data_IF_414218583169
#
_entry.id   IF_414218583169
#
_cell.length_a   1.000
_cell.length_b   1.000
_cell.length_c   1.000
_cell.angle_alpha   90.00
_cell.angle_beta   90.00
_cell.angle_gamma   90.00
#
_symmetry.space_group_name_H-M   'P 1'
#
loop_
_entity.id
_entity.type
_entity.pdbx_description
1 polymer ?
#
# COMPACT_ATOMS: atom_id res chain seq x y z
N UNK A 1 4.32 -3.28 4.62
CA UNK A 1 4.88 -5.13 5.14
C UNK A 1 3.47 -5.87 3.93
N UNK A 2 2.02 -5.28 3.31
CA UNK A 2 1.17 -6.26 2.73
C UNK A 2 1.93 -6.52 1.37
N UNK A 3 2.27 -5.67 0.82
CA UNK A 3 3.27 -5.51 -0.76
C UNK A 3 4.57 -6.57 -0.49
N UNK A 4 5.11 -6.40 0.63
CA UNK A 4 6.56 -7.01 0.59
C UNK A 4 6.76 -8.62 0.80
N UNK A 5 5.34 -9.40 1.99
CA UNK A 5 4.32 -10.24 2.35
C UNK A 5 4.40 -10.93 1.12
N UNK A 6 3.27 -10.23 -0.16
CA UNK A 6 3.40 -10.50 -1.86
C UNK A 6 4.74 -10.83 -2.19
N UNK A 7 5.73 -10.02 -2.42
CA UNK A 7 6.80 -9.82 -2.97
C UNK A 7 7.32 -11.17 -3.12
N UNK A 8 7.86 -11.52 -1.37
CA UNK A 8 8.96 -12.49 -1.23
C UNK A 8 7.96 -14.00 -1.43
N UNK A 9 6.79 -13.93 -1.70
CA UNK A 9 5.83 -15.23 -2.52
C UNK A 9 6.38 -15.29 -4.17
N UNK A 10 6.14 -14.13 -4.13
CA UNK A 10 6.23 -14.33 -6.23
C UNK A 10 7.61 -14.19 -6.40
N UNK A 11 9.41 -13.49 -5.29
CA UNK A 11 10.14 -13.29 -5.58
C UNK A 11 10.95 -13.77 -4.55
N UNK A 12 10.69 -14.89 -4.34
CA UNK A 12 11.35 -15.96 -2.99
C UNK A 12 12.86 -15.94 -2.41
N UNK A 13 13.69 -16.31 -4.59
CA UNK A 13 15.16 -15.63 -4.55
C UNK A 13 15.83 -14.42 -3.92
N UNK A 14 15.42 -13.19 -4.35
CA UNK A 14 15.38 -11.82 -3.88
C UNK A 14 15.50 -11.79 -2.70
N UNK A 15 16.83 -10.40 -2.26
CA UNK A 15 16.65 -9.89 -1.00
C UNK A 15 15.85 -8.82 -1.20
N UNK A 16 15.29 -7.99 0.40
CA UNK A 16 14.39 -7.14 0.50
C UNK A 16 14.73 -6.18 1.21
N UNK A 17 14.70 -4.93 1.26
CA UNK A 17 15.00 -3.52 1.85
C UNK A 17 13.71 -3.20 2.47
N UNK A 18 13.18 -3.10 3.35
CA UNK A 18 12.08 -2.66 4.04
C UNK A 18 12.18 -1.27 4.56
N UNK A 19 12.39 -0.28 3.99
CA UNK A 19 11.99 1.27 4.35
C UNK A 19 10.95 1.63 4.96
N UNK A 20 10.83 2.40 6.29
CA UNK A 20 9.62 2.95 7.23
C UNK A 20 10.18 3.93 7.57
N UNK A 21 9.53 5.01 6.92
CA UNK A 21 9.58 6.27 7.14
C UNK A 21 8.91 7.33 8.23
N UNK A 22 9.47 6.70 9.49
CA UNK A 22 8.66 6.94 10.68
C UNK A 22 8.98 8.20 11.23
N UNK A 23 9.94 8.56 10.79
CA UNK A 23 10.40 10.48 11.42
C UNK A 23 9.37 10.92 10.49
N UNK A 24 8.77 10.91 9.47
CA UNK A 24 8.04 11.53 9.06
C UNK A 24 6.52 10.92 8.70
N UNK A 25 6.34 10.51 9.50
CA UNK A 25 4.90 9.67 9.53
C UNK A 25 3.95 10.12 10.57
N UNK A 26 2.51 10.35 10.46
CA UNK A 26 1.88 10.32 9.11
C UNK A 26 2.49 11.78 8.05
N UNK A 27 2.20 10.79 6.78
CA UNK A 27 2.20 11.35 5.40
C UNK A 27 0.88 12.28 5.32
N UNK A 28 -0.01 12.02 5.65
CA UNK A 28 -1.31 12.71 5.76
C UNK A 28 -1.41 13.99 6.38
N UNK A 29 -0.46 13.84 7.61
CA UNK A 29 -0.09 15.44 8.15
C UNK A 29 0.69 16.43 7.24
N UNK A 30 0.99 16.40 5.88
CA UNK A 30 2.11 17.34 5.50
C UNK A 30 1.89 17.98 4.89
N UNK A 31 2.19 19.18 4.84
CA UNK A 31 1.56 19.63 2.79
C UNK A 31 2.25 19.07 1.78
N UNK A 32 1.87 19.27 0.59
CA UNK A 32 2.18 18.05 -0.71
C UNK A 32 3.80 18.79 -1.33
N UNK A 33 3.87 19.88 -1.42
CA UNK A 33 5.17 20.08 -1.79
C UNK A 33 6.32 19.57 -0.92
N UNK A 34 6.38 19.89 0.57
CA UNK A 34 7.30 19.64 1.60
C UNK A 34 7.44 17.96 1.62
N UNK A 35 6.17 17.09 1.68
CA UNK A 35 6.40 15.81 1.14
C UNK A 35 7.11 15.30 0.12
N UNK A 36 6.67 15.74 -0.96
CA UNK A 36 7.17 15.48 -2.26
C UNK A 36 8.79 15.87 -2.35
N UNK A 37 9.27 16.59 -1.59
CA UNK A 37 10.71 17.49 -1.03
C UNK A 37 11.15 16.25 -0.51
N UNK A 38 11.08 15.84 0.57
CA UNK A 38 11.79 14.78 1.73
C UNK A 38 11.72 13.55 0.78
N UNK A 39 10.60 12.95 0.47
CA UNK A 39 10.52 11.53 -0.67
C UNK A 39 11.95 11.52 -1.05
N UNK A 40 11.70 12.99 -2.25
CA UNK A 40 12.92 12.56 -3.24
C UNK A 40 14.29 12.45 -2.62
N UNK A 41 14.72 13.41 -1.60
CA UNK A 41 15.65 13.37 -0.76
C UNK A 41 16.05 11.70 -0.15
N UNK A 42 15.53 11.39 0.50
CA UNK A 42 15.34 10.16 0.94
C UNK A 42 15.35 9.07 0.14
N UNK A 43 14.83 8.71 -1.18
CA UNK A 43 14.92 7.90 -2.13
C UNK A 43 16.08 8.21 -2.63
N UNK A 44 16.69 9.42 -2.60
CA UNK A 44 18.15 9.55 -3.50
C UNK A 44 19.09 9.34 -2.56
N UNK A 45 19.25 9.08 -0.85
CA UNK A 45 19.90 8.66 -0.05
C UNK A 45 19.82 7.14 -0.01
N UNK A 46 18.39 6.58 -0.51
CA UNK A 46 18.35 4.73 -0.79
C UNK A 46 18.84 4.46 -1.62
N UNK A 47 18.82 5.09 -2.63
CA UNK A 47 19.51 4.30 -3.86
C UNK A 47 20.73 4.38 -3.93
N UNK A 48 21.49 5.63 -3.53
CA UNK A 48 23.08 5.32 -3.26
C UNK A 48 23.32 4.43 -2.29
N UNK A 49 22.57 4.16 -0.89
CA UNK A 49 23.27 3.51 -0.01
C UNK A 49 23.11 2.05 0.23
N UNK A 50 22.22 1.65 -1.15
CA UNK A 50 22.13 0.11 -1.22
C UNK A 50 21.61 -0.29 -2.88
N UNK A 51 21.83 0.68 -3.66
CA UNK A 51 21.34 0.46 -5.02
C UNK A 51 20.81 -0.86 -5.71
N UNK A 52 18.92 -0.64 -5.22
CA UNK A 52 18.15 -1.67 -5.37
C UNK A 52 18.23 -2.13 -6.68
N UNK A 53 18.09 -3.26 -7.14
CA UNK A 53 17.71 -3.05 -8.75
C UNK A 53 16.06 -2.92 -8.91
N UNK A 54 15.18 -2.53 -7.69
CA UNK A 54 14.06 -1.71 -7.92
C UNK A 54 13.57 -1.11 -6.93
N UNK A 55 12.68 -0.54 -7.17
CA UNK A 55 11.81 0.76 -5.87
C UNK A 55 10.37 0.27 -5.97
N UNK A 56 10.12 -0.29 -4.61
CA UNK A 56 8.49 -0.26 -4.58
C UNK A 56 7.91 0.57 -3.63
N UNK A 57 7.26 1.71 -3.67
CA UNK A 57 6.88 2.84 -2.92
C UNK A 57 5.41 1.95 -2.30
N UNK A 58 5.74 1.66 -1.39
CA UNK A 58 4.30 0.59 -0.73
C UNK A 58 3.52 1.69 0.30
N UNK A 59 2.67 2.84 -0.24
CA UNK A 59 2.45 3.29 0.38
C UNK A 59 1.57 4.30 -0.93
N UNK A 60 0.13 4.23 -0.70
CA UNK A 60 -0.94 5.13 -1.71
C UNK A 60 -0.35 6.45 -1.56
N UNK A 61 -0.61 7.09 -0.19
CA UNK A 61 -0.50 8.57 -0.32
C UNK A 61 0.96 8.77 -1.43
N UNK A 62 1.81 8.10 -0.83
CA UNK A 62 3.45 8.83 -1.60
C UNK A 62 3.62 8.49 -2.94
N UNK A 63 3.16 6.93 -3.57
CA UNK A 63 3.09 6.44 -4.43
C UNK A 63 1.93 7.85 -5.78
N UNK A 64 0.61 8.07 -5.41
CA UNK A 64 0.07 9.02 -6.18
C UNK A 64 0.55 10.58 -6.00
N UNK A 65 1.76 10.85 -4.85
CA UNK A 65 2.67 11.95 -4.91
C UNK A 65 3.96 12.50 -5.41
N UNK A 66 4.15 11.51 -5.61
CA UNK A 66 5.83 11.39 -6.62
C UNK A 66 6.33 10.65 -7.22
N UNK A 67 5.50 9.52 -7.52
CA UNK A 67 6.04 8.45 -8.63
C UNK A 67 6.57 9.18 -9.91
N UNK A 68 5.88 9.82 -10.72
CA UNK A 68 6.08 11.00 -11.52
C UNK A 68 7.77 11.38 -11.27
N UNK A 69 7.57 12.35 -10.16
CA UNK A 69 8.79 13.00 -9.90
C UNK A 69 10.28 12.11 -9.67
N UNK A 70 9.64 10.89 -8.79
CA UNK A 70 10.96 9.83 -8.96
C UNK A 70 11.46 9.11 -10.47
N UNK A 71 10.41 9.06 -11.44
CA UNK A 71 11.05 8.76 -12.28
C UNK A 71 11.70 9.81 -13.36
N UNK A 72 10.92 11.26 -13.03
CA UNK A 72 11.71 12.11 -13.76
C UNK A 72 13.30 12.36 -13.39
N UNK A 73 13.34 12.41 -11.99
CA UNK A 73 14.86 12.55 -11.46
C UNK A 73 15.57 11.29 -11.05
N UNK A 74 15.07 10.23 -11.61
CA UNK A 74 16.10 9.14 -11.36
C UNK A 74 15.61 7.63 -12.82
N UNK A 75 15.80 8.90 -13.54
CA UNK A 75 15.28 7.86 -14.85
C UNK A 75 15.51 6.40 -15.44
N UNK A 76 16.83 6.08 -14.66
CA UNK A 76 17.54 5.03 -15.57
C UNK A 76 17.28 3.57 -14.26
N UNK A 77 16.33 4.07 -13.16
CA UNK A 77 16.12 3.30 -12.10
C UNK A 77 14.42 3.48 -12.13
N UNK A 78 14.26 1.96 -12.08
CA UNK A 78 12.48 1.38 -11.98
C UNK A 78 11.83 1.51 -10.83
N UNK A 79 10.85 2.34 -10.97
CA UNK A 79 9.81 2.51 -9.76
C UNK A 79 8.29 1.72 -9.71
N UNK A 80 7.94 1.07 -9.00
CA UNK A 80 6.28 0.88 -8.94
C UNK A 80 5.71 1.30 -7.52
N UNK A 81 4.71 2.43 -8.22
CA UNK A 81 3.53 2.96 -7.34
C UNK A 81 2.52 1.91 -7.23
N UNK A 82 2.15 2.18 -5.36
CA UNK A 82 0.89 1.66 -5.60
C UNK A 82 -0.24 2.23 -6.40
N UNK A 83 -1.41 1.88 -6.67
CA UNK A 83 -1.97 1.85 -7.42
C UNK A 83 -4.05 1.86 -6.85
N UNK A 84 -5.23 2.09 -6.43
CA UNK A 84 -5.96 1.51 -6.03
C UNK A 84 -6.57 0.61 -7.00
N UNK A 85 -7.41 -0.42 -6.51
CA UNK A 85 -7.52 -1.54 -7.35
C UNK A 85 -8.93 -1.34 -7.85
N UNK A 86 -9.22 0.20 -8.02
CA UNK A 86 -10.60 0.03 -9.14
C UNK A 86 -10.99 -0.48 -10.28
N UNK A 87 -9.90 -0.16 -11.57
CA UNK A 87 -10.37 -1.04 -12.21
C UNK A 87 -10.43 -2.68 -12.48
N UNK A 88 -9.66 -3.22 -11.51
CA UNK A 88 -10.05 -4.64 -11.37
C UNK A 88 -11.98 -4.37 -10.37
N UNK A 89 -11.70 -3.73 -9.34
CA UNK A 89 -13.48 -3.61 -8.86
C UNK A 89 -14.54 -3.36 -9.80
N UNK A 90 -14.13 -2.20 -10.95
CA UNK A 90 -15.35 -2.32 -11.76
C UNK A 90 -15.69 -2.90 -12.97
N UNK A 91 -14.32 -4.07 -12.95
CA UNK A 91 -14.82 -5.20 -13.69
C UNK A 91 -15.10 -6.51 -13.51
N UNK A 92 -15.51 -6.05 -12.14
CA UNK A 92 -15.67 -7.47 -11.33
C UNK A 92 -16.85 -6.83 -10.69
N UNK A 93 -17.44 -6.28 -10.08
CA UNK A 93 -18.82 -6.01 -9.07
C UNK A 93 -19.71 -6.85 -10.03
N UNK A 94 -20.52 -7.43 -9.34
CA UNK A 94 -22.38 -6.99 -10.04
C UNK A 94 -23.26 -6.56 -10.22
N UNK A 95 -23.03 -5.95 -8.77
CA UNK A 95 -24.39 -4.61 -8.42
C UNK A 95 -23.70 -3.47 -9.32
N UNK A 96 -22.42 -3.51 -9.40
CA UNK A 96 -22.25 -1.51 -10.14
C UNK A 96 -21.72 -0.91 -9.07
N UNK A 97 -21.79 -1.27 -7.71
CA UNK A 97 -21.48 -0.39 -6.58
C UNK A 97 -20.70 -1.09 -6.04
N UNK A 98 -19.18 0.04 -6.19
CA UNK A 98 -18.15 -0.26 -5.38
C UNK A 98 -17.67 0.93 -4.52
N UNK A 99 -17.13 0.58 -3.26
CA UNK A 99 -16.51 1.42 -2.14
C UNK A 99 -15.21 1.59 -2.37
N UNK A 100 -14.46 2.78 -2.34
CA UNK A 100 -12.96 2.72 -2.05
C UNK A 100 -12.50 3.14 -1.01
N UNK A 101 -11.83 2.76 -0.46
CA UNK A 101 -11.44 2.94 1.20
C UNK A 101 -10.04 2.99 1.15
N UNK A 102 -9.74 4.17 1.76
CA UNK A 102 -8.59 5.47 1.72
C UNK A 102 -8.70 6.38 2.73
N UNK A 103 -6.75 6.40 3.11
CA UNK A 103 -7.63 7.96 3.53
C UNK A 103 -7.75 9.13 3.33
N UNK A 104 -8.30 9.74 4.04
CA UNK A 104 -8.82 11.19 3.81
C UNK A 104 -8.27 11.90 2.19
N UNK A 105 -6.55 12.19 2.37
CA UNK A 105 -5.52 12.81 1.17
C UNK A 105 -6.06 11.81 0.46
N UNK A 106 -6.11 10.53 0.15
CA UNK A 106 -6.19 9.74 -1.07
C UNK A 106 -7.59 9.84 -2.00
N UNK A 107 -8.69 10.10 -0.95
CA UNK A 107 -9.82 10.39 -1.29
C UNK A 107 -10.07 11.59 -2.10
N UNK A 108 -9.59 12.84 -1.60
CA UNK A 108 -9.07 14.18 -2.30
C UNK A 108 -8.72 14.42 -3.26
N UNK A 109 -7.92 12.90 -3.72
CA UNK A 109 -6.60 13.41 -4.61
C UNK A 109 -6.96 13.63 -5.67
N UNK A 110 -6.86 14.42 -6.92
CA UNK A 110 -6.95 14.44 -8.24
C UNK A 110 -6.67 12.93 -9.42
N UNK A 111 -5.70 12.41 -8.80
CA UNK A 111 -4.99 10.66 -9.38
C UNK A 111 -6.19 9.38 -8.98
N UNK A 112 -7.15 9.92 -7.70
CA UNK A 112 -7.92 8.80 -7.68
C UNK A 112 -9.62 9.06 -8.40
N UNK A 113 -9.94 10.41 -8.75
CA UNK A 113 -11.05 10.73 -9.69
C UNK A 113 -10.58 10.81 -11.14
N UNK A 114 -9.17 10.69 -11.72
CA UNK A 114 -9.04 10.00 -12.88
C UNK A 114 -9.09 8.60 -12.96
N UNK A 115 -8.39 8.00 -12.10
CA UNK A 115 -8.87 6.22 -12.10
C UNK A 115 -10.26 6.34 -12.15
N UNK A 116 -11.26 6.70 -11.38
CA UNK A 116 -12.56 6.26 -11.46
C UNK A 116 -12.91 6.70 -12.89
N UNK A 117 -12.84 8.25 -13.43
CA UNK A 117 -13.50 8.38 -14.12
C UNK A 117 -12.55 7.73 -15.72
N UNK A 118 -11.98 6.96 -15.45
CA UNK A 118 -11.23 6.50 -16.31
C UNK A 118 -11.72 4.90 -16.46
N UNK A 119 -12.05 4.59 -15.73
CA UNK A 119 -11.80 2.75 -15.51
C UNK A 119 -13.46 2.45 -14.84
N UNK A 120 -14.07 3.72 -14.41
CA UNK A 120 -15.10 3.26 -13.40
C UNK A 120 -16.76 3.37 -13.84
N UNK A 121 -16.52 4.30 -14.91
CA UNK A 121 -17.55 5.19 -15.66
C UNK A 121 -18.78 4.50 -15.73
N UNK A 122 -19.25 3.28 -15.65
CA UNK A 122 -20.50 2.40 -15.66
C UNK A 122 -20.59 1.38 -14.41
N UNK A 123 -20.17 2.12 -13.14
CA UNK A 123 -20.34 1.78 -11.75
C UNK A 123 -20.24 3.06 -10.70
N UNK A 124 -21.37 3.13 -9.88
CA UNK A 124 -21.62 4.22 -8.75
C UNK A 124 -20.18 3.70 -7.99
N UNK A 125 -19.12 4.47 -8.14
CA UNK A 125 -18.21 4.39 -7.01
C UNK A 125 -18.42 5.67 -5.70
N UNK A 126 -18.05 4.88 -4.49
CA UNK A 126 -18.49 5.45 -3.86
C UNK A 126 -17.29 6.08 -2.39
N UNK A 127 -16.61 7.00 -2.68
CA UNK A 127 -15.04 7.18 -2.05
C UNK A 127 -15.47 7.31 -0.47
N UNK A 128 -14.65 6.48 0.51
CA UNK A 128 -14.54 6.15 2.19
C UNK A 128 -13.86 7.32 2.64
N UNK A 129 -13.45 8.11 2.98
CA UNK A 129 -12.06 8.48 3.82
C UNK A 129 -11.95 7.99 5.09
N UNK A 130 -11.14 7.26 5.45
CA UNK A 130 -11.21 6.48 7.27
C UNK A 130 -9.71 7.56 7.81
N UNK A 131 -10.45 7.90 8.61
CA UNK A 131 -9.21 9.25 9.59
C UNK A 131 -8.38 7.57 10.40
N UNK A 132 -8.97 7.12 11.33
CA UNK A 132 -8.58 6.22 11.85
C UNK A 132 -8.18 4.86 11.95
N UNK A 133 -8.32 4.28 10.43
CA UNK A 133 -8.40 2.86 10.49
C UNK A 133 -6.95 2.44 10.09
N UNK A 134 -5.81 3.26 9.62
CA UNK A 134 -4.69 2.95 9.58
C UNK A 134 -4.11 2.88 10.94
N UNK A 135 -4.31 3.53 11.96
CA UNK A 135 -4.32 3.49 13.42
C UNK A 135 -4.46 2.83 14.04
N UNK A 136 -5.61 2.05 13.63
CA UNK A 136 -6.40 0.94 14.11
C UNK A 136 -5.40 -0.27 13.90
N UNK A 137 -5.26 -0.37 12.58
CA UNK A 137 -4.48 -1.30 11.83
C UNK A 137 -2.97 -1.41 12.62
N UNK A 138 -2.48 -0.59 12.98
CA UNK A 138 -0.97 -0.57 13.71
C UNK A 138 -1.38 -1.38 15.29
N UNK A 139 -2.31 -0.66 15.77
CA UNK A 139 -2.56 -0.98 16.85
C UNK A 139 -2.39 -2.45 17.02
N UNK A 140 -3.62 -3.32 15.87
CA UNK A 140 -3.98 -4.76 16.18
C UNK A 140 -2.88 -5.37 15.41
N UNK A 141 -1.71 -4.65 14.57
CA UNK A 141 -0.31 -5.56 14.11
C UNK A 141 0.52 -5.86 15.76
N UNK A 142 1.01 -4.47 16.53
CA UNK A 142 1.73 -4.87 17.29
C UNK A 142 0.78 -5.13 19.02
N UNK A 143 -0.20 -5.09 18.70
CA UNK A 143 -0.95 -6.09 19.87
C UNK A 143 -1.46 -6.76 19.94
N UNK A 144 -1.56 -7.18 18.87
CA UNK A 144 -3.07 -8.19 18.44
C UNK A 144 -4.45 -8.39 18.58
N UNK A 145 -4.90 -6.99 18.78
CA UNK A 145 -5.86 -6.90 19.50
C UNK A 145 -6.65 -5.10 18.64
N UNK A 146 -8.01 -5.46 18.47
CA UNK A 146 -8.46 -4.06 18.26
C UNK A 146 -9.57 -3.97 18.67
N UNK A 147 -10.24 -2.44 19.00
CA UNK A 147 -11.78 -2.37 18.79
C UNK A 147 -12.49 -2.59 17.44
N UNK A 148 -13.33 -3.81 17.50
CA UNK A 148 -14.07 -4.43 16.53
C UNK A 148 -15.36 -2.71 16.19
N UNK A 149 -15.81 -2.28 16.80
CA UNK A 149 -16.54 -1.41 16.92
C UNK A 149 -16.25 -0.45 16.27
N UNK A 150 -14.91 0.27 16.68
CA UNK A 150 -13.95 1.40 16.06
C UNK A 150 -13.91 1.06 14.64
N UNK A 151 -13.48 -0.63 14.46
CA UNK A 151 -13.52 -0.44 12.70
C UNK A 151 -14.39 -1.06 11.84
N UNK A 152 -15.58 -0.66 12.93
CA UNK A 152 -16.98 -1.29 11.77
C UNK A 152 -17.24 0.23 11.49
N UNK A 153 -17.04 1.32 12.90
CA UNK A 153 -17.24 2.49 12.22
C UNK A 153 -17.08 3.34 11.23
N UNK A 154 -15.81 2.55 10.80
CA UNK A 154 -14.59 3.40 9.42
C UNK A 154 -15.04 2.85 8.34
N UNK A 155 -15.37 1.86 8.96
CA UNK A 155 -16.19 0.81 7.57
C UNK A 155 -17.64 1.15 6.77
N UNK A 156 -18.28 1.62 8.32
CA UNK A 156 -19.93 1.50 7.34
C UNK A 156 -20.19 2.75 6.30
N UNK A 157 -19.66 3.66 6.14
CA UNK A 157 -20.02 4.31 4.73
C UNK A 157 -19.62 3.41 3.32
N UNK A 158 -18.58 2.25 4.00
CA UNK A 158 -18.93 1.48 2.44
C UNK A 158 -19.64 1.07 1.96
N UNK A 159 -20.59 0.22 3.09
CA UNK A 159 -21.90 -0.39 2.81
C UNK A 159 -22.89 0.29 2.10
N UNK A 160 -23.25 0.47 0.93
CA UNK A 160 -24.13 1.68 0.28
C UNK A 160 -25.37 0.69 -0.48
N UNK A 161 -26.91 0.92 -0.08
CA UNK A 161 -27.58 0.14 -0.57
C UNK A 161 -28.52 1.18 -1.79
N UNK A 162 -28.61 1.05 -3.08
CA UNK A 162 -29.29 1.74 -4.21
C UNK A 162 -30.17 0.54 -5.35
N UNK A 163 -31.03 0.83 -5.53
CA UNK A 163 -31.99 0.22 -6.18
C UNK A 163 -32.66 -1.32 -5.78
N UNK A 164 -32.40 -1.95 -4.89
CA UNK A 164 -32.36 -2.60 -4.10
C UNK A 164 -31.12 -3.72 -4.59
N UNK A 165 -29.59 -3.32 -4.84
CA UNK A 165 -28.58 -3.68 -5.23
C UNK A 165 -27.68 -3.06 -3.83
N UNK A 166 -26.93 -3.90 -3.47
CA UNK A 166 -25.99 -3.23 -2.45
C UNK A 166 -24.11 -3.15 -2.82
N UNK A 167 -23.42 -2.47 -1.77
CA UNK A 167 -22.06 -2.79 -2.72
C UNK A 167 -21.68 -4.39 -2.27
N UNK A 168 -20.88 -4.24 -3.46
CA UNK A 168 -20.54 -5.75 -3.29
C UNK A 168 -18.71 -6.06 -3.44
N UNK A 169 -18.39 -4.87 -3.67
CA UNK A 169 -16.57 -5.04 -3.73
C UNK A 169 -16.19 -3.48 -2.85
N UNK A 170 -15.32 -3.63 -2.27
CA UNK A 170 -14.69 -2.56 -1.41
C UNK A 170 -13.39 -2.15 -1.62
N UNK A 171 -12.50 -1.52 -2.45
CA UNK A 171 -11.01 -1.32 -2.78
C UNK A 171 -10.02 -0.93 -1.73
N UNK A 172 -9.13 -1.29 -1.00
CA UNK A 172 -8.32 -0.95 0.09
C UNK A 172 -7.27 -0.54 -0.33
N UNK A 173 -7.68 1.21 -0.76
CA UNK A 173 -6.38 2.21 -1.13
C UNK A 173 -5.40 2.54 0.23
N UNK A 174 -5.26 1.74 0.89
CA UNK A 174 -4.13 2.28 2.24
C UNK A 174 -3.77 0.49 2.46
N UNK A 175 -2.32 0.58 3.12
CA UNK A 175 -1.60 -0.67 2.81
C UNK A 175 -1.56 -1.20 4.50
N UNK A 176 -2.34 -0.38 5.04
CA UNK A 176 -2.73 -1.08 6.28
C UNK A 176 -3.93 -2.01 6.54
N UNK A 177 -5.07 -1.26 5.37
CA UNK A 177 -6.68 -2.33 5.75
C UNK A 177 -5.94 -3.26 5.64
N UNK A 178 -5.07 -3.89 4.81
CA UNK A 178 -5.77 -5.88 4.56
C UNK A 178 -5.19 -6.36 5.57
N UNK A 179 -4.53 -5.78 7.05
CA UNK A 179 -3.99 -6.29 8.55
C UNK A 179 -4.90 -6.50 9.17
N UNK A 180 -6.63 -5.63 8.80
CA UNK A 180 -7.68 -5.76 9.44
C UNK A 180 -8.56 -6.40 8.31
N UNK A 181 -8.56 -7.27 7.13
CA UNK A 181 -9.51 -7.48 6.23
C UNK A 181 -10.53 -8.39 7.51
N UNK A 182 -9.52 -9.81 8.13
CA UNK A 182 -10.98 -10.37 8.84
C UNK A 182 -11.58 -9.82 9.69
N UNK A 183 -10.87 -8.60 10.90
CA UNK A 183 -12.35 -8.03 12.04
C UNK A 183 -13.31 -7.13 10.62
N UNK A 184 -13.15 -6.48 9.44
CA UNK A 184 -13.56 -5.63 9.10
C UNK A 184 -15.16 -6.87 8.14
N UNK A 185 -14.26 -7.70 7.42
CA UNK A 185 -15.71 -9.36 7.15
C UNK A 185 -16.37 -9.10 8.88
N UNK A 186 -15.96 -9.45 9.18
CA UNK A 186 -16.53 -9.77 10.46
C UNK A 186 -17.94 -8.58 11.06
N UNK A 187 -17.34 -7.61 11.41
CA UNK A 187 -18.25 -6.48 11.24
C UNK A 187 -19.09 -5.76 9.81
N UNK A 188 -19.03 -6.13 8.86
CA UNK A 188 -18.99 -6.12 7.51
C UNK A 188 -20.79 -6.00 7.89
N UNK A 189 -21.65 -5.55 7.36
CA UNK A 189 -23.40 -5.63 8.17
C UNK A 189 -23.55 -6.65 6.78
N UNK A 190 -22.71 -6.65 5.27
CA UNK A 190 -23.19 -7.73 4.26
C UNK A 190 -21.77 -8.11 3.82
N UNK A 191 -21.93 -9.23 3.00
CA UNK A 191 -20.62 -10.07 2.46
C UNK A 191 -20.09 -9.37 1.42
N UNK A 192 -19.11 -8.69 1.11
CA UNK A 192 -18.44 -7.93 -0.02
C UNK A 192 -17.03 -8.76 -0.24
N UNK A 193 -16.17 -8.61 -1.26
CA UNK A 193 -14.75 -8.57 -1.84
C UNK A 193 -14.21 -7.60 -1.36
N UNK A 194 -13.17 -7.76 -0.45
CA UNK A 194 -12.19 -6.83 0.00
C UNK A 194 -10.88 -6.83 -1.12
N UNK A 195 -10.69 -5.67 -1.97
CA UNK A 195 -9.52 -5.87 -2.64
C UNK A 195 -8.30 -5.53 -2.22
N UNK A 196 -7.50 -5.79 -2.02
CA UNK A 196 -5.67 -5.77 -1.82
C UNK A 196 -4.93 -5.40 -3.15
N UNK A 197 -4.64 -4.53 -3.42
CA UNK A 197 -3.65 -4.24 -4.46
C UNK A 197 -2.45 -5.33 -4.23
N UNK A 198 -1.71 -5.58 -3.41
CA UNK A 198 -0.71 -5.93 -3.03
C UNK A 198 -0.09 -6.71 -3.80
N UNK A 199 -0.91 -8.24 -4.05
CA UNK A 199 -0.25 -8.72 -4.98
C UNK A 199 -0.38 -8.37 -6.37
N UNK A 200 -1.00 -7.93 -7.01
CA UNK A 200 -0.47 -7.26 -8.39
C UNK A 200 0.53 -6.17 -8.17
N UNK A 201 0.49 -5.33 -7.82
CA UNK A 201 2.34 -4.27 -7.52
C UNK A 201 3.34 -5.51 -7.37
N UNK A 202 2.93 -6.58 -6.30
CA UNK A 202 4.51 -7.54 -6.43
C UNK A 202 4.59 -7.90 -7.15
N UNK A 203 3.54 -8.21 -8.30
CA UNK A 203 3.20 -9.08 -10.12
C UNK A 203 4.11 -7.83 -10.98
N UNK A 204 3.69 -6.78 -10.63
CA UNK A 204 4.10 -5.72 -11.65
C UNK A 204 5.69 -5.27 -11.35
N UNK A 205 6.30 -5.51 -10.01
CA UNK A 205 7.98 -5.29 -9.58
C UNK A 205 8.36 -6.52 -10.52
N UNK A 206 8.05 -7.89 -10.19
CA UNK A 206 8.64 -9.35 -10.53
C UNK A 206 8.89 -9.06 -12.36
N UNK A 207 7.73 -8.32 -12.93
CA UNK A 207 7.61 -8.40 -14.56
C UNK A 207 8.39 -7.33 -14.61
N UNK A 208 8.84 -6.32 -13.98
CA UNK A 208 9.87 -5.40 -14.71
C UNK A 208 11.55 -5.18 -14.74
N UNK A 209 11.25 -6.20 -13.39
CA UNK A 209 12.72 -7.31 -13.08
C UNK A 209 12.69 -8.09 -14.30
N UNK A 210 12.35 -8.77 -14.85
CA UNK A 210 12.38 -9.88 -15.69
C UNK A 210 12.97 -8.86 -17.39
N UNK A 211 12.58 -7.77 -17.01
CA UNK A 211 12.73 -6.37 -18.38
C UNK A 211 14.38 -6.45 -18.35
N UNK A 212 14.89 -6.30 -16.98
CA UNK A 212 15.74 -5.65 -16.17
C UNK A 212 17.15 -6.79 -16.19
N UNK A 213 17.01 -8.13 -16.05
CA UNK A 213 17.79 -9.09 -15.52
C UNK A 213 16.88 -10.34 -16.14
N UNK A 214 16.90 -10.87 -17.57
CA UNK A 214 16.35 -11.70 -18.67
C UNK A 214 17.15 -12.77 -17.67
N UNK A 215 18.32 -12.73 -17.84
CA UNK A 215 19.02 -14.05 -17.55
C UNK A 215 18.54 -14.63 -16.38
N UNK A 216 18.55 -13.93 -15.53
CA UNK A 216 18.04 -14.65 -13.88
C UNK A 216 19.33 -15.12 -13.17
N UNK A 217 20.40 -14.44 -14.08
CA UNK A 217 21.87 -14.74 -13.63
C UNK A 217 22.53 -13.78 -13.33
N UNK A 218 21.56 -12.73 -12.88
CA UNK A 218 22.41 -11.29 -12.34
C UNK A 218 23.68 -11.44 -10.79
N UNK A 219 24.09 -11.00 -11.09
CA UNK A 219 25.23 -11.50 -9.37
C UNK A 219 24.96 -11.99 -8.45
N UNK A 220 25.53 -12.76 -7.92
CA UNK A 220 24.95 -13.79 -6.83
C UNK A 220 24.68 -12.75 -5.59
N UNK A 221 23.27 -13.01 -5.43
CA UNK A 221 22.64 -12.29 -4.53
C UNK A 221 23.91 -11.71 -2.89
N UNK A 222 24.08 -10.46 -2.64
CA UNK A 222 24.83 -10.32 -1.62
C UNK A 222 24.18 -11.33 -0.56
N UNK A 223 24.46 -12.07 0.54
CA UNK A 223 24.21 -12.88 1.30
C UNK A 223 23.85 -12.15 2.58
N UNK A 224 22.81 -12.13 3.29
CA UNK A 224 22.49 -11.56 4.06
C UNK A 224 20.73 -11.49 4.91
N UNK A 225 20.81 -11.20 5.64
CA UNK A 225 19.46 -11.26 6.31
C UNK A 225 18.60 -9.82 5.04
N UNK A 226 16.90 -9.72 5.18
CA UNK A 226 16.25 -8.88 4.69
C UNK A 226 16.21 -8.01 5.52
N UNK A 227 16.11 -6.79 5.29
CA UNK A 227 16.26 -5.52 6.00
C UNK A 227 15.70 -4.47 6.50
N UNK A 228 15.16 -4.23 7.94
CA UNK A 228 14.09 -2.91 7.84
C UNK A 228 15.30 -1.82 8.63
N UNK A 229 14.78 -0.85 7.90
CA UNK A 229 15.16 0.32 7.95
C UNK A 229 14.17 1.66 8.43
N UNK A 230 14.32 2.10 9.58
CA UNK A 230 13.55 3.36 10.09
C UNK A 230 14.46 4.33 10.19
N UNK A 231 13.54 5.73 9.43
CA UNK A 231 14.45 6.81 9.09
C UNK A 231 14.63 7.29 10.76
N UNK A 232 14.05 7.57 11.04
CA UNK A 232 13.93 7.89 13.06
C UNK A 232 15.34 7.31 13.79
N UNK A 233 15.26 6.39 13.55
CA UNK A 233 16.95 5.31 13.93
C UNK A 233 15.89 4.74 15.40
N UNK A 234 14.67 4.87 15.67
CA UNK A 234 13.95 4.67 16.40
C UNK A 234 12.72 3.71 16.48
N UNK A 235 13.51 2.43 16.71
CA UNK A 235 12.20 1.09 16.81
C UNK A 235 12.56 0.60 17.90
N UNK A 236 10.84 0.76 18.64
CA UNK A 236 10.93 0.47 19.82
C UNK A 236 10.53 -1.28 20.19
N UNK A 237 10.27 -1.76 21.56
CA UNK A 237 10.36 -3.36 21.27
C UNK A 237 9.05 -4.10 20.36
N UNK A 238 7.61 -3.67 20.26
CA UNK A 238 7.18 -3.83 19.55
C UNK A 238 7.42 -3.86 18.17
N UNK A 239 7.70 -2.84 17.72
CA UNK A 239 8.27 -2.49 15.91
C UNK A 239 8.99 -3.64 15.64
N UNK A 240 9.96 -3.92 16.73
CA UNK A 240 11.60 -5.12 16.23
C UNK A 240 10.70 -6.36 16.12
N UNK A 241 10.16 -6.77 17.48
CA UNK A 241 9.32 -7.86 17.20
C UNK A 241 8.74 -8.12 15.97
N UNK A 242 7.21 -7.34 15.68
CA UNK A 242 6.83 -6.94 14.03
C UNK A 242 7.90 -7.25 13.10
N UNK A 243 8.64 -6.27 12.78
CA UNK A 243 9.68 -6.79 11.77
C UNK A 243 10.09 -8.24 11.88
N UNK A 244 10.62 -8.62 12.89
CA UNK A 244 11.09 -10.37 12.95
C UNK A 244 10.25 -11.32 12.73
N UNK A 245 8.99 -10.89 13.26
CA UNK A 245 7.70 -11.74 12.22
C UNK A 245 7.64 -11.80 11.08
N UNK A 246 7.86 -10.55 10.68
CA UNK A 246 7.98 -10.03 8.85
C UNK A 246 9.38 -10.94 8.63
N UNK A 247 10.02 -11.35 9.13
CA UNK A 247 11.66 -11.53 8.57
C UNK A 247 12.55 -10.90 8.45
N UNK A 248 12.66 -9.83 9.14
CA UNK A 248 13.25 -8.67 9.08
C UNK A 248 14.33 -8.36 9.90
N UNK A 249 15.31 -8.26 10.04
CA UNK A 249 16.76 -8.00 10.76
C UNK A 249 16.78 -6.30 10.71
N UNK A 250 16.99 -5.56 11.57
CA UNK A 250 16.93 -4.48 11.92
C UNK A 250 18.22 -3.53 11.25
N UNK A 251 17.92 -2.52 10.96
CA UNK A 251 19.19 -2.08 10.22
C UNK A 251 19.55 -1.02 11.27
#
# INVERSE_FOLDING_TARGET
LTVLREARVLMPDRRFIYVADDAAFPYGAWEEPALRVHILELFGKLLERFAPAISVIACNTASTLVIDALRDRFPEHPFVGMVPAIKPAAERTRSGLVSVLATPGTVKRQYTRDLISKWAQKCHVRLVGSDRLAGLAEIYMREGFVDEEAVRAEITPCFVERDALRTDIVVLACTHYPFLANRMRKTAPWPVDWLDPAEAIARRALSLLADIDPSGRGEMLPEGPDLAVFTSKRADFPTRRLMQGFGLAMS
#
